data_IF_482384892960
#
_entry.id   IF_482384892960
#
_cell.length_a   1.000
_cell.length_b   1.000
_cell.length_c   1.000
_cell.angle_alpha   90.00
_cell.angle_beta   90.00
_cell.angle_gamma   90.00
#
_symmetry.space_group_name_H-M   'P 1'
#
loop_
_entity.id
_entity.type
_entity.pdbx_description
1 polymer ?
#
# COMPACT_ATOMS: atom_id res chain seq x y z
N UNK A 1 -6.71 23.44 32.58
CA UNK A 1 -6.92 25.03 31.59
C UNK A 1 -6.61 25.67 31.02
N UNK A 2 -4.79 25.42 31.01
CA UNK A 2 -3.77 25.99 29.87
C UNK A 2 -4.09 24.90 28.31
N UNK A 3 -4.09 23.93 28.80
CA UNK A 3 -3.75 22.52 27.80
C UNK A 3 -4.85 22.71 26.34
N UNK A 4 -5.89 23.20 27.23
CA UNK A 4 -6.82 23.35 26.22
C UNK A 4 -7.36 24.72 25.76
N UNK A 5 -6.83 25.35 25.87
CA UNK A 5 -6.07 26.54 25.60
C UNK A 5 -5.35 26.86 24.53
N UNK A 6 -4.66 25.74 24.37
CA UNK A 6 -3.23 25.87 23.58
C UNK A 6 -3.98 24.89 22.16
N UNK A 7 -4.36 23.88 22.43
CA UNK A 7 -4.68 22.88 21.67
C UNK A 7 -6.07 23.32 20.99
N UNK A 8 -6.99 24.13 21.44
CA UNK A 8 -8.09 24.54 20.27
C UNK A 8 -7.44 26.17 20.01
N UNK A 9 -6.38 26.26 19.46
CA UNK A 9 -5.78 28.00 18.77
C UNK A 9 -5.54 27.76 17.51
N UNK A 10 -6.09 28.86 16.39
CA UNK A 10 -5.39 28.77 15.49
C UNK A 10 -4.20 28.63 15.50
N UNK A 11 -2.90 29.19 16.09
CA UNK A 11 -1.56 28.84 16.22
C UNK A 11 -1.61 27.69 16.09
N UNK A 12 -1.82 26.52 16.48
CA UNK A 12 -2.15 25.47 16.64
C UNK A 12 -2.59 24.87 15.45
N UNK A 13 -3.98 24.86 14.55
CA UNK A 13 -3.74 24.86 13.20
C UNK A 13 -3.08 25.40 12.69
N UNK A 14 -2.34 26.00 12.16
CA UNK A 14 -1.04 26.64 11.39
C UNK A 14 -0.09 25.71 11.30
N UNK A 15 0.47 25.11 12.52
CA UNK A 15 1.55 24.67 12.94
C UNK A 15 1.09 22.66 12.78
N UNK A 16 0.00 22.17 12.90
CA UNK A 16 -0.71 21.01 12.47
C UNK A 16 -0.82 21.03 10.92
N UNK A 17 -0.95 22.03 9.96
CA UNK A 17 -1.38 22.34 8.40
C UNK A 17 -0.23 22.36 7.78
N UNK A 18 0.93 22.96 8.27
CA UNK A 18 2.56 23.18 8.06
C UNK A 18 2.87 21.61 7.96
N UNK A 19 2.86 20.94 9.29
CA UNK A 19 3.41 20.12 9.47
C UNK A 19 3.08 19.03 8.32
N UNK A 20 1.51 18.45 8.17
CA UNK A 20 0.89 17.97 7.43
C UNK A 20 1.31 18.38 5.94
N UNK A 21 1.47 19.22 5.84
CA UNK A 21 1.67 19.87 4.11
C UNK A 21 3.47 19.51 3.87
N UNK A 22 4.06 19.30 4.98
CA UNK A 22 5.42 18.95 5.40
C UNK A 22 5.76 17.30 4.86
N UNK A 23 4.56 16.85 5.71
CA UNK A 23 4.65 14.92 5.26
C UNK A 23 3.75 14.71 3.87
N UNK A 24 3.38 15.60 3.44
CA UNK A 24 2.56 15.43 1.79
C UNK A 24 3.89 15.18 1.01
N UNK A 25 4.65 16.96 1.27
CA UNK A 25 5.69 17.11 0.36
C UNK A 25 6.87 15.45 0.60
N UNK A 26 7.08 15.34 1.54
CA UNK A 26 7.83 14.10 1.88
C UNK A 26 7.33 12.89 1.00
N UNK A 27 6.18 12.49 1.00
CA UNK A 27 5.43 11.71 0.60
C UNK A 27 5.34 11.62 -0.83
N UNK A 28 5.40 12.75 -1.83
CA UNK A 28 5.10 12.84 -2.92
C UNK A 28 6.54 12.49 -3.68
N UNK A 29 7.76 12.78 -2.80
CA UNK A 29 9.32 12.53 -3.01
C UNK A 29 9.64 11.24 -2.75
N UNK A 30 8.95 10.51 -1.50
CA UNK A 30 9.21 9.15 -1.51
C UNK A 30 8.42 8.57 -2.60
N UNK A 31 7.76 8.84 -3.06
CA UNK A 31 6.80 8.16 -3.97
C UNK A 31 6.69 8.28 -5.74
N UNK A 32 8.34 9.27 -6.29
CA UNK A 32 8.74 9.70 -7.04
C UNK A 32 9.94 8.89 -7.46
N UNK A 33 10.86 8.65 -5.91
CA UNK A 33 12.38 8.08 -6.04
C UNK A 33 12.15 6.10 -5.71
N UNK A 34 11.18 6.16 -4.93
CA UNK A 34 10.57 4.60 -4.44
C UNK A 34 9.27 3.83 -5.07
N UNK A 35 8.45 4.46 -5.17
CA UNK A 35 7.46 3.76 -5.60
C UNK A 35 6.25 3.99 -4.88
N UNK A 36 4.75 3.92 -5.12
CA UNK A 36 3.61 4.24 -4.15
C UNK A 36 3.69 3.12 -3.08
N UNK A 37 4.12 1.89 -3.43
CA UNK A 37 3.96 0.92 -1.82
C UNK A 37 4.70 1.51 -0.97
N UNK A 38 5.55 1.99 -1.39
CA UNK A 38 7.13 2.58 0.28
C UNK A 38 6.44 4.00 0.39
N UNK A 39 6.12 4.73 -0.34
CA UNK A 39 5.22 6.40 0.27
C UNK A 39 4.56 5.85 0.93
N UNK A 40 3.41 4.66 0.98
CA UNK A 40 1.87 4.44 1.12
C UNK A 40 2.74 3.71 3.04
N UNK A 41 3.70 2.86 2.88
CA UNK A 41 4.05 2.32 3.96
C UNK A 41 4.87 3.45 5.33
N UNK A 42 5.62 4.10 4.62
CA UNK A 42 6.37 5.04 5.50
C UNK A 42 5.46 6.31 6.17
N UNK A 43 4.04 7.08 4.99
CA UNK A 43 3.58 7.83 5.26
C UNK A 43 2.47 7.86 5.34
N UNK A 44 1.65 7.31 4.56
CA UNK A 44 0.22 7.39 4.56
C UNK A 44 -0.59 6.21 5.26
N UNK A 45 0.43 4.87 5.57
CA UNK A 45 0.07 3.71 6.80
C UNK A 45 0.89 4.16 8.47
N UNK A 46 1.67 4.97 8.48
CA UNK A 46 2.18 5.25 9.88
C UNK A 46 1.00 6.15 10.65
N UNK A 47 1.40 5.04 12.08
CA UNK A 47 0.54 5.90 12.82
C UNK A 47 0.87 7.09 13.72
N UNK A 48 1.63 7.78 13.28
CA UNK A 48 1.66 9.04 13.34
C UNK A 48 1.22 9.70 12.56
N UNK A 49 0.89 9.83 11.07
CA UNK A 49 -0.10 10.22 10.23
C UNK A 49 -0.98 10.16 10.57
N UNK A 50 -1.88 8.95 11.06
CA UNK A 50 -3.27 8.85 11.56
C UNK A 50 -3.29 10.10 13.14
N UNK A 51 -2.97 9.98 13.79
CA UNK A 51 -2.48 10.46 14.89
C UNK A 51 -2.65 12.31 14.30
N UNK A 52 -1.64 12.48 13.51
CA UNK A 52 -1.90 14.10 12.77
C UNK A 52 -3.32 14.36 12.50
N UNK A 53 -3.62 13.32 11.31
CA UNK A 53 -5.05 13.35 11.23
C UNK A 53 -6.23 13.45 12.01
N UNK A 54 -6.28 12.99 13.02
CA UNK A 54 -7.04 12.73 14.66
C UNK A 54 -6.57 14.61 15.17
N UNK A 55 -5.26 14.76 15.12
CA UNK A 55 -5.14 16.25 16.01
C UNK A 55 -5.96 16.91 15.17
N UNK A 56 -5.63 17.24 13.65
CA UNK A 56 -6.26 18.06 13.09
C UNK A 56 -8.20 18.02 13.48
N UNK A 57 -8.46 17.04 13.52
CA UNK A 57 -10.09 16.82 13.29
C UNK A 57 -10.42 17.44 15.04
N UNK A 58 -9.69 17.21 15.61
CA UNK A 58 -10.10 17.64 17.19
C UNK A 58 -9.77 18.85 17.28
N UNK A 59 -8.68 19.92 16.93
CA UNK A 59 -8.29 21.11 16.56
C UNK A 59 -9.48 21.96 16.16
N UNK A 60 -9.82 21.47 14.85
CA UNK A 60 -10.96 22.40 13.87
C UNK A 60 -12.16 22.34 14.75
N UNK A 61 -12.76 21.34 15.21
CA UNK A 61 -13.61 20.86 15.89
C UNK A 61 -13.77 21.91 17.01
N UNK A 62 -12.79 21.88 17.54
CA UNK A 62 -12.51 22.98 19.37
C UNK A 62 -12.55 24.51 18.60
N UNK A 63 -12.20 24.66 17.67
CA UNK A 63 -12.19 26.08 17.10
C UNK A 63 -13.77 26.68 16.72
N UNK A 64 -14.11 25.35 15.76
CA UNK A 64 -16.06 26.31 15.57
C UNK A 64 -16.66 26.26 16.98
N UNK A 65 -16.24 25.54 17.98
CA UNK A 65 -16.86 25.79 19.28
C UNK A 65 -16.79 26.84 20.31
N UNK A 66 -15.27 26.89 19.91
CA UNK A 66 -14.76 28.38 20.89
C UNK A 66 -14.90 29.23 20.17
N UNK A 67 -14.76 29.79 18.59
CA UNK A 67 -15.67 30.62 17.99
C UNK A 67 -16.91 30.83 17.85
N UNK A 68 -17.87 30.00 18.53
CA UNK A 68 -19.47 30.16 17.97
C UNK A 68 -19.86 30.34 16.75
N UNK A 69 -18.68 29.66 15.99
CA UNK A 69 -19.42 29.88 14.61
C UNK A 69 -20.52 29.56 13.70
N UNK A 70 -21.59 28.32 14.70
CA UNK A 70 -22.41 27.68 14.05
C UNK A 70 -23.70 28.82 14.69
N UNK A 71 -23.35 30.35 13.79
CA UNK A 71 -24.65 31.44 13.61
C UNK A 71 -25.02 31.70 12.27
N UNK A 72 -26.04 32.31 12.18
CA UNK A 72 -26.85 32.13 10.80
C UNK A 72 -25.37 33.17 9.72
N UNK A 73 -24.54 34.36 10.08
CA UNK A 73 -24.12 35.14 9.70
C UNK A 73 -22.61 34.75 9.76
N UNK A 74 -22.33 33.22 10.21
CA UNK A 74 -21.42 32.61 10.01
C UNK A 74 -21.06 31.41 8.95
N UNK A 75 -22.26 31.14 8.84
CA UNK A 75 -22.44 29.66 8.60
C UNK A 75 -21.65 29.25 7.18
N UNK A 76 -21.24 29.67 6.13
CA UNK A 76 -20.26 29.57 5.05
C UNK A 76 -19.10 29.24 6.11
N UNK A 77 -18.31 30.09 6.80
CA UNK A 77 -17.10 29.50 7.72
C UNK A 77 -17.17 28.39 8.42
N UNK A 78 -18.27 28.25 9.05
CA UNK A 78 -18.69 27.10 9.15
C UNK A 78 -18.57 25.88 8.75
N UNK A 79 -19.21 26.07 7.59
CA UNK A 79 -19.54 25.02 6.37
C UNK A 79 -17.92 24.44 6.10
N UNK A 80 -17.30 25.29 5.53
CA UNK A 80 -15.97 25.14 5.10
C UNK A 80 -15.41 24.43 5.91
N UNK A 81 -15.09 25.00 7.12
CA UNK A 81 -14.21 24.03 7.77
C UNK A 81 -14.76 22.75 8.18
N UNK A 82 -16.24 23.05 8.63
CA UNK A 82 -16.57 21.09 8.35
C UNK A 82 -16.12 20.63 7.32
N UNK A 83 -16.39 20.50 6.74
CA UNK A 83 -16.26 20.02 5.05
C UNK A 83 -14.12 19.59 5.45
N UNK A 84 -13.30 20.46 5.69
CA UNK A 84 -11.97 19.74 5.99
C UNK A 84 -12.22 18.51 7.61
N UNK A 85 -13.29 18.62 8.23
CA UNK A 85 -13.57 17.46 9.66
C UNK A 85 -14.12 16.37 8.44
N UNK A 86 -15.42 16.63 7.72
CA UNK A 86 -15.64 15.43 6.98
C UNK A 86 -14.41 14.89 5.77
N UNK A 87 -13.81 15.47 5.54
CA UNK A 87 -13.12 14.77 4.46
C UNK A 87 -12.05 14.03 5.45
N UNK A 88 -11.43 14.98 6.33
CA UNK A 88 -10.46 13.62 7.24
C UNK A 88 -11.56 12.80 7.63
N UNK A 89 -12.48 12.97 7.94
CA UNK A 89 -13.27 11.42 8.51
C UNK A 89 -13.71 10.49 7.41
N UNK A 90 -13.71 10.97 6.51
CA UNK A 90 -14.00 9.70 5.20
C UNK A 90 -12.51 9.52 4.41
N UNK A 91 -11.56 10.50 4.84
CA UNK A 91 -10.40 9.90 4.35
C UNK A 91 -9.89 8.20 5.52
N UNK A 92 -10.30 8.67 6.87
CA UNK A 92 -10.01 7.62 7.74
C UNK A 92 -11.18 6.62 7.62
N UNK A 93 -12.28 6.78 7.30
CA UNK A 93 -13.09 5.33 6.79
C UNK A 93 -12.48 4.33 5.70
N UNK A 94 -11.60 5.32 4.32
CA UNK A 94 -11.70 4.67 3.34
C UNK A 94 -9.76 4.00 3.59
N UNK A 95 -9.27 4.24 4.44
CA UNK A 95 -8.39 3.71 5.32
C UNK A 95 -8.23 2.72 5.72
N UNK A 96 -9.30 2.29 6.96
CA UNK A 96 -10.02 1.36 7.64
C UNK A 96 -10.23 0.16 7.26
N UNK A 97 -11.23 0.86 6.36
CA UNK A 97 -12.62 0.05 5.65
C UNK A 97 -12.60 0.00 4.37
N UNK A 98 -11.70 0.73 3.65
CA UNK A 98 -11.58 0.56 2.15
C UNK A 98 -11.08 -0.51 1.55
N UNK A 99 -11.16 -0.84 0.10
CA UNK A 99 -11.05 -2.08 -0.53
C UNK A 99 -10.35 -1.33 -1.61
N UNK A 100 -9.08 -1.57 -2.08
CA UNK A 100 -8.47 -1.06 -2.93
C UNK A 100 -8.11 -1.74 -4.33
N UNK A 101 -7.99 -1.60 -5.61
CA UNK A 101 -7.68 -2.55 -6.57
C UNK A 101 -7.77 -1.93 -7.48
N UNK A 102 -7.23 -2.83 -8.97
CA UNK A 102 -7.40 -1.65 -10.19
C UNK A 102 -8.54 -3.24 -11.16
N UNK A 103 -9.45 -2.21 -11.39
CA UNK A 103 -10.47 -2.59 -12.11
C UNK A 103 -9.97 -3.00 -13.96
N UNK A 104 -9.76 -3.30 -14.80
CA UNK A 104 -9.48 -3.57 -15.79
C UNK A 104 -10.96 -3.45 -16.79
N UNK A 105 -11.60 -2.43 -17.19
CA UNK A 105 -12.89 -2.61 -18.67
C UNK A 105 -12.38 -2.04 -19.61
N UNK A 106 -13.01 -2.77 -20.68
CA UNK A 106 -13.08 -2.46 -22.10
C UNK A 106 -14.34 -1.74 -22.54
N UNK A 107 -14.73 -1.10 -23.44
CA UNK A 107 -15.72 -0.73 -23.81
C UNK A 107 -16.89 -1.50 -24.42
N UNK A 108 -17.89 -1.44 -23.64
CA UNK A 108 -19.16 -2.65 -23.82
C UNK A 108 -18.81 -3.84 -22.79
N UNK A 109 -17.73 -3.68 -21.91
CA UNK A 109 -17.94 -5.14 -20.82
C UNK A 109 -18.20 -4.17 -19.45
N UNK A 110 -18.93 -5.14 -18.94
CA UNK A 110 -19.38 -5.29 -17.47
C UNK A 110 -18.47 -5.79 -16.47
N UNK A 111 -17.80 -5.96 -15.53
CA UNK A 111 -17.33 -7.07 -14.86
C UNK A 111 -17.42 -6.41 -12.90
N UNK A 112 -17.79 -7.70 -12.21
CA UNK A 112 -17.82 -7.31 -11.08
C UNK A 112 -17.35 -7.88 -9.73
N UNK A 113 -16.07 -8.05 -10.73
CA UNK A 113 -14.60 -8.15 -9.35
C UNK A 113 -13.61 -7.06 -10.23
N UNK A 114 -12.87 -7.05 -9.30
CA UNK A 114 -11.38 -6.33 -9.79
C UNK A 114 -9.97 -6.97 -9.08
N UNK A 115 -9.29 -6.68 -9.33
CA UNK A 115 -8.02 -7.21 -8.85
C UNK A 115 -7.17 -6.04 -8.02
N UNK A 116 -7.24 -6.81 -6.51
CA UNK A 116 -6.93 -6.49 -5.04
C UNK A 116 -5.53 -5.87 -4.92
N UNK A 117 -5.15 -4.85 -5.09
CA UNK A 117 -3.86 -3.97 -4.59
C UNK A 117 -3.27 -5.04 -2.90
N UNK A 118 -4.38 -5.50 -2.27
CA UNK A 118 -3.24 -6.28 -1.36
C UNK A 118 -2.70 -7.58 -1.86
N UNK A 119 -1.18 -7.84 -1.31
CA UNK A 119 -0.65 -8.88 -1.71
C UNK A 119 -0.56 -9.40 -1.01
N UNK A 120 -0.23 -10.80 -1.00
CA UNK A 120 -0.72 -12.36 -0.04
C UNK A 120 0.60 -13.11 -0.70
N UNK A 121 0.99 -14.01 0.24
CA UNK A 121 1.88 -14.99 0.34
C UNK A 121 0.80 -16.17 0.48
N UNK A 122 0.55 -17.05 -1.02
CA UNK A 122 0.37 -17.91 -1.49
C UNK A 122 0.75 -19.19 -1.33
N UNK A 123 0.24 -20.47 0.16
CA UNK A 123 1.00 -21.44 -0.06
C UNK A 123 0.17 -22.34 -0.62
N UNK A 124 0.50 -23.30 -1.17
CA UNK A 124 -0.91 -24.34 -2.25
C UNK A 124 0.18 -25.65 -1.94
N UNK A 125 -0.65 -26.41 -1.58
CA UNK A 125 -0.14 -28.04 -1.47
C UNK A 125 -1.01 -28.57 -2.14
N UNK A 126 -0.48 -29.23 -3.26
CA UNK A 126 -1.14 -30.58 -4.60
C UNK A 126 -0.73 -31.83 -4.05
N UNK A 127 -1.82 -32.47 -3.62
CA UNK A 127 -2.26 -33.61 -3.58
C UNK A 127 -3.05 -34.38 -4.19
N UNK A 128 -3.21 -35.93 -4.93
CA UNK A 128 -3.81 -36.30 -5.80
C UNK A 128 -5.92 -36.10 -5.91
N UNK A 129 -6.14 -35.27 -4.90
CA UNK A 129 -7.46 -35.42 -4.80
C UNK A 129 -8.08 -33.80 -4.12
N UNK A 130 -6.86 -33.15 -3.45
CA UNK A 130 -6.89 -31.92 -2.86
C UNK A 130 -6.12 -30.67 -3.34
N UNK A 131 -6.31 -29.48 -3.19
CA UNK A 131 -6.14 -28.03 -3.40
C UNK A 131 -5.94 -28.00 -1.91
N UNK A 132 -4.93 -27.29 -0.96
CA UNK A 132 -4.68 -26.71 0.59
C UNK A 132 -4.03 -25.61 0.00
N UNK A 133 -5.12 -24.57 0.25
CA UNK A 133 -4.32 -23.44 -0.23
C UNK A 133 -4.85 -22.25 1.54
N UNK A 134 -3.46 -22.01 1.49
CA UNK A 134 -3.23 -20.55 2.57
C UNK A 134 -2.88 -19.45 2.28
N UNK A 135 -3.61 -18.46 2.31
CA UNK A 135 -3.09 -16.85 1.78
C UNK A 135 -2.87 -16.17 3.20
N UNK A 136 -1.60 -15.54 3.04
CA UNK A 136 -0.83 -14.75 4.16
C UNK A 136 -1.06 -13.34 3.36
N UNK A 137 -1.68 -12.82 4.43
CA UNK A 137 -1.55 -10.99 3.39
C UNK A 137 0.01 -10.54 4.32
N UNK A 138 0.41 -9.70 3.43
CA UNK A 138 1.69 -9.18 3.18
C UNK A 138 1.88 -7.65 2.63
N UNK A 139 2.48 -7.03 3.63
CA UNK A 139 2.90 -5.69 2.58
C UNK A 139 4.66 -5.62 2.55
N UNK A 140 5.11 -6.33 1.77
CA UNK A 140 6.54 -6.66 1.60
C UNK A 140 6.85 -5.63 0.45
N UNK A 141 8.36 -4.63 0.75
CA UNK A 141 8.96 -3.40 0.13
C UNK A 141 10.31 -3.95 -0.08
N UNK A 142 10.92 -3.55 -0.70
CA UNK A 142 12.63 -4.02 -0.91
C UNK A 142 12.99 -2.98 -0.30
N UNK A 143 12.95 -1.84 0.45
CA UNK A 143 13.69 -0.70 1.39
C UNK A 143 13.35 -0.95 2.96
N UNK A 144 11.93 -1.54 2.97
CA UNK A 144 11.84 -1.86 4.79
C UNK A 144 12.73 -3.14 4.99
N UNK A 145 12.65 -3.43 6.38
CA UNK A 145 13.20 -4.80 6.94
C UNK A 145 11.57 -5.57 6.76
N UNK A 146 11.64 -6.76 5.77
CA UNK A 146 10.55 -7.74 5.83
C UNK A 146 10.78 -9.11 6.82
N UNK A 147 10.00 -8.81 7.86
CA UNK A 147 9.71 -9.96 8.42
C UNK A 147 8.40 -10.96 8.08
N UNK A 148 8.81 -12.24 7.60
CA UNK A 148 7.86 -13.27 7.25
C UNK A 148 7.91 -14.24 7.54
N UNK A 149 7.81 -15.03 8.75
CA UNK A 149 7.99 -16.62 9.13
C UNK A 149 5.93 -16.60 9.49
N UNK A 150 5.79 -17.95 8.60
CA UNK A 150 4.37 -18.81 8.89
C UNK A 150 4.67 -20.18 8.75
N UNK A 151 3.97 -21.37 9.90
CA UNK A 151 3.84 -22.40 9.59
C UNK A 151 2.53 -22.90 8.82
N UNK A 152 2.77 -23.58 7.87
CA UNK A 152 1.43 -24.24 7.09
C UNK A 152 1.89 -25.61 7.62
N UNK A 153 0.05 -26.55 8.31
CA UNK A 153 0.04 -27.99 8.26
C UNK A 153 -0.68 -28.68 6.84
N UNK A 154 0.33 -29.40 6.31
CA UNK A 154 -0.45 -30.04 5.45
C UNK A 154 -0.34 -32.05 5.49
N UNK A 155 -1.14 -32.54 5.88
CA UNK A 155 -1.86 -33.72 6.03
C UNK A 155 -0.86 -34.39 7.62
N UNK A 156 -0.69 -33.36 8.59
CA UNK A 156 0.29 -33.46 9.82
C UNK A 156 1.72 -33.13 9.71
N UNK A 157 2.47 -33.12 8.58
CA UNK A 157 3.70 -32.37 8.25
C UNK A 157 3.16 -31.03 8.39
N UNK A 158 4.39 -30.31 9.09
CA UNK A 158 4.66 -28.45 9.17
C UNK A 158 5.27 -28.13 8.63
N UNK A 159 5.14 -27.26 7.65
CA UNK A 159 6.33 -26.98 6.63
C UNK A 159 5.91 -24.93 7.19
N UNK A 160 7.69 -24.97 7.53
CA UNK A 160 7.85 -22.95 7.65
C UNK A 160 8.75 -22.57 6.76
N UNK A 161 7.87 -21.74 6.53
CA UNK A 161 8.05 -20.63 5.14
C UNK A 161 8.41 -19.70 5.99
N UNK A 162 9.33 -19.05 5.32
CA UNK A 162 10.21 -17.53 5.78
C UNK A 162 10.89 -16.81 4.81
N UNK A 163 10.27 -15.53 4.80
CA UNK A 163 10.94 -15.04 3.65
C UNK A 163 13.15 -14.58 4.10
N UNK A 164 13.40 -14.86 3.14
CA UNK A 164 14.36 -14.95 2.93
C UNK A 164 15.06 -13.53 2.17
N UNK A 165 14.91 -13.08 1.55
CA UNK A 165 15.32 -11.62 0.54
C UNK A 165 13.97 -11.41 -0.53
N UNK A 166 13.71 -10.56 -0.64
CA UNK A 166 13.36 -9.37 -1.76
C UNK A 166 14.17 -8.84 -2.94
N UNK A 167 14.13 -9.41 -3.86
CA UNK A 167 14.41 -8.76 -5.30
C UNK A 167 13.58 -8.06 -5.86
N UNK A 168 13.70 -6.75 -6.01
CA UNK A 168 13.02 -6.18 -6.87
C UNK A 168 13.24 -5.98 -8.30
N UNK A 169 12.34 -6.09 -9.05
CA UNK A 169 12.27 -6.58 -10.79
C UNK A 169 13.41 -7.26 -11.00
N UNK A 170 13.11 -8.50 -10.35
CA UNK A 170 14.17 -9.88 -10.78
C UNK A 170 13.71 -10.35 -12.15
N UNK A 171 14.74 -10.59 -12.60
CA UNK A 171 14.73 -10.98 -14.35
C UNK A 171 15.38 -12.10 -13.82
N UNK A 172 15.24 -13.39 -14.74
CA UNK A 172 15.51 -14.55 -15.13
C UNK A 172 17.04 -14.31 -15.77
N UNK A 173 18.03 -14.51 -15.62
CA UNK A 173 19.36 -14.28 -16.42
C UNK A 173 20.70 -15.86 -15.92
N UNK A 174 20.61 -16.25 -17.15
CA UNK A 174 21.61 -17.55 -17.25
C UNK A 174 22.99 -17.21 -16.89
N UNK A 175 23.41 -17.70 -16.05
CA UNK A 175 24.74 -17.93 -15.24
C UNK A 175 25.74 -19.24 -15.39
N UNK A 176 26.71 -19.06 -15.81
CA UNK A 176 27.46 -20.20 -15.59
C UNK A 176 27.64 -21.29 -13.88
N UNK A 177 27.09 -22.75 -13.88
CA UNK A 177 27.05 -23.01 -12.81
C UNK A 177 27.50 -24.48 -13.22
N UNK A 178 28.89 -24.80 -12.36
CA UNK A 178 29.49 -26.27 -12.43
C UNK A 178 28.54 -27.20 -12.38
N UNK A 179 27.03 -26.77 -11.74
CA UNK A 179 26.57 -28.62 -11.62
C UNK A 179 24.94 -28.03 -12.17
N UNK A 180 24.99 -27.07 -13.11
CA UNK A 180 23.94 -26.90 -13.98
C UNK A 180 23.23 -27.78 -15.06
N UNK A 181 22.32 -27.18 -15.89
CA UNK A 181 22.22 -28.17 -16.95
C UNK A 181 22.43 -27.13 -17.94
N UNK A 182 22.41 -27.77 -19.50
CA UNK A 182 22.68 -27.05 -20.63
C UNK A 182 21.18 -26.31 -20.84
N UNK A 183 21.32 -24.95 -21.22
CA UNK A 183 20.52 -23.86 -22.22
C UNK A 183 21.07 -23.59 -22.89
N UNK A 184 19.76 -24.06 -23.86
CA UNK A 184 20.54 -23.18 -25.43
C UNK A 184 19.80 -21.56 -25.32
N UNK A 185 20.58 -20.61 -25.62
CA UNK A 185 19.75 -19.40 -26.08
C UNK A 185 20.13 -18.64 -27.16
N UNK A 186 19.02 -18.49 -27.74
CA UNK A 186 18.93 -17.96 -28.68
C UNK A 186 17.86 -16.51 -29.04
N UNK A 187 18.17 -15.59 -29.95
CA UNK A 187 17.13 -13.94 -30.34
C UNK A 187 17.07 -14.87 -31.51
N UNK A 188 15.36 -14.52 -31.47
CA UNK A 188 15.07 -14.47 -33.25
C UNK A 188 14.28 -12.49 -32.97
N UNK A 189 14.80 -12.25 -34.88
CA UNK A 189 13.84 -10.63 -34.58
C UNK A 189 12.66 -10.63 -35.78
N UNK A 190 11.73 -10.46 -35.52
CA UNK A 190 10.80 -10.47 -36.53
C UNK A 190 9.83 -8.96 -36.06
N UNK A 191 9.83 -8.08 -37.56
CA UNK A 191 9.11 -6.62 -37.37
C UNK A 191 9.92 -5.95 -36.52
N UNK A 192 11.17 -6.13 -36.22
CA UNK A 192 11.84 -4.83 -35.44
C UNK A 192 11.71 -5.22 -33.86
N UNK A 193 10.76 -6.23 -33.54
CA UNK A 193 11.31 -6.70 -31.90
C UNK A 193 11.81 -7.71 -32.21
N UNK A 194 12.65 -8.18 -30.67
CA UNK A 194 13.33 -9.30 -30.39
C UNK A 194 13.06 -9.52 -29.45
N UNK A 195 12.91 -11.17 -30.00
CA UNK A 195 12.39 -12.03 -28.63
C UNK A 195 13.63 -13.45 -28.48
N UNK A 196 13.90 -13.24 -27.17
CA UNK A 196 14.77 -14.26 -26.59
C UNK A 196 14.06 -15.44 -26.29
N UNK A 197 14.41 -16.18 -26.57
CA UNK A 197 13.94 -18.08 -26.04
C UNK A 197 15.07 -18.56 -25.55
N UNK A 198 14.60 -19.84 -24.29
CA UNK A 198 15.50 -20.11 -23.95
C UNK A 198 14.98 -21.80 -23.92
N UNK A 199 15.67 -22.43 -23.99
CA UNK A 199 15.20 -24.42 -24.14
C UNK A 199 16.35 -24.90 -23.33
N UNK A 200 15.74 -25.47 -22.31
CA UNK A 200 16.39 -26.29 -21.03
C UNK A 200 16.53 -27.61 -21.81
N UNK A 201 17.49 -28.17 -21.88
CA UNK A 201 17.76 -29.88 -22.09
C UNK A 201 16.56 -30.93 -21.70
N UNK A 202 16.03 -30.98 -22.58
CA UNK A 202 15.14 -32.15 -22.25
C UNK A 202 13.31 -31.68 -22.22
N UNK A 203 13.44 -30.53 -22.58
CA UNK A 203 11.94 -29.73 -22.85
C UNK A 203 11.81 -29.91 -24.30
N UNK A 204 10.28 -30.57 -24.57
CA UNK A 204 9.69 -30.73 -25.88
C UNK A 204 8.47 -29.37 -26.39
#
# INVERSE_FOLDING_TARGET
>A
MKFNKILFSIKTSIILLILYSVLLAIATFIEKDYGTTVSRYYVYNSRFFDLLNIFLIINGIGILFKYKTFNLKKLTVAIFHLGFVVIIIGAGITRFYGEEGILHLREGEEKDYFLSQKTYVNVNFYDAEYVYQNSFPVEFNYLSYNDFERTADFNGNKFKIKLKKIIPNAVEQIVEDANGFPILDFTYIEDKNAQEFYIKQGET
#
